data_IF_633823531837
#
_entry.id   IF_633823531837
#
_cell.length_a   1.000
_cell.length_b   1.000
_cell.length_c   1.000
_cell.angle_alpha   90.00
_cell.angle_beta   90.00
_cell.angle_gamma   90.00
#
_symmetry.space_group_name_H-M   'P 1'
#
loop_
_entity.id
_entity.type
_entity.pdbx_description
1 polymer ?
#
# COMPACT_ATOMS: atom_id res chain seq x y z
N UNK A 1 -79.43 32.59 -5.15
CA UNK A 1 -79.12 32.71 -6.26
C UNK A 1 -77.33 32.94 -6.25
N UNK A 2 -76.86 31.85 -6.30
CA UNK A 2 -75.25 31.74 -6.75
C UNK A 2 -73.77 32.46 -5.94
N UNK A 3 -73.58 31.70 -5.06
CA UNK A 3 -72.17 32.50 -4.58
C UNK A 3 -71.26 31.88 -5.75
N UNK A 4 -70.82 32.61 -6.05
CA UNK A 4 -69.46 31.97 -6.91
C UNK A 4 -68.30 31.85 -5.79
N UNK A 5 -68.01 30.86 -5.97
CA UNK A 5 -66.92 29.81 -5.26
C UNK A 5 -65.57 30.60 -5.96
N UNK A 6 -64.88 31.26 -5.52
CA UNK A 6 -63.27 31.12 -5.87
C UNK A 6 -62.42 30.35 -5.30
N UNK A 7 -61.75 29.30 -6.48
CA UNK A 7 -61.16 28.42 -6.37
C UNK A 7 -59.29 29.27 -6.52
N UNK A 8 -58.84 29.03 -4.83
CA UNK A 8 -57.40 28.99 -4.67
C UNK A 8 -56.92 28.23 -5.10
N UNK A 9 -55.78 28.31 -5.96
CA UNK A 9 -54.93 26.51 -6.35
C UNK A 9 -54.05 27.44 -5.45
N UNK A 10 -53.60 26.62 -4.71
CA UNK A 10 -52.45 26.55 -3.08
C UNK A 10 -51.52 25.66 -4.39
N UNK A 11 -49.97 26.63 -4.47
CA UNK A 11 -49.20 25.88 -5.09
C UNK A 11 -48.72 25.63 -3.71
N UNK A 12 -48.17 24.25 -3.95
CA UNK A 12 -47.66 23.76 -2.75
C UNK A 12 -45.97 23.83 -3.44
N UNK A 13 -45.25 24.44 -2.80
CA UNK A 13 -43.68 24.35 -3.00
C UNK A 13 -43.67 23.25 -1.86
N UNK A 14 -43.45 21.84 -2.35
CA UNK A 14 -42.59 20.80 -2.15
C UNK A 14 -41.27 21.14 -2.21
N UNK A 15 -40.55 21.71 -0.98
CA UNK A 15 -39.22 21.75 -0.47
C UNK A 15 -38.88 20.57 0.19
N UNK A 16 -38.20 20.00 -1.00
CA UNK A 16 -37.82 18.68 -0.67
C UNK A 16 -36.27 18.87 0.25
N UNK A 17 -36.67 18.70 1.37
CA UNK A 17 -35.78 18.74 2.21
C UNK A 17 -35.04 17.64 2.45
N UNK A 18 -34.11 16.98 1.36
CA UNK A 18 -33.00 15.98 1.35
C UNK A 18 -32.25 16.22 2.39
N UNK A 19 -32.72 15.61 3.54
CA UNK A 19 -31.83 14.66 4.68
C UNK A 19 -30.82 14.26 4.17
N UNK A 20 -29.82 14.83 3.44
CA UNK A 20 -28.56 14.70 3.40
C UNK A 20 -28.00 13.62 5.14
N UNK A 21 -27.94 12.65 5.55
CA UNK A 21 -27.73 12.54 6.44
C UNK A 21 -26.12 12.36 5.94
N UNK A 22 -25.26 13.32 6.58
CA UNK A 22 -24.40 13.58 7.00
C UNK A 22 -23.54 12.35 7.63
N UNK A 23 -23.25 11.06 6.97
CA UNK A 23 -22.30 10.17 7.37
C UNK A 23 -20.86 11.14 7.88
N UNK A 24 -20.81 11.25 9.12
CA UNK A 24 -19.60 11.79 10.12
C UNK A 24 -18.97 10.85 9.84
N UNK A 25 -17.69 11.27 9.29
CA UNK A 25 -16.23 10.37 8.13
C UNK A 25 -15.24 10.77 9.94
N UNK A 26 -15.62 10.50 11.01
CA UNK A 26 -15.59 10.26 12.22
C UNK A 26 -14.95 8.96 12.65
N UNK A 27 -14.49 8.03 11.82
CA UNK A 27 -13.76 7.36 12.20
C UNK A 27 -11.83 7.03 12.01
N UNK A 28 -11.92 7.78 10.88
CA UNK A 28 -10.00 7.55 10.36
C UNK A 28 -9.33 8.97 11.07
N UNK A 29 -9.97 10.28 11.24
CA UNK A 29 -9.74 11.01 11.62
C UNK A 29 -8.94 11.08 12.81
N UNK A 30 -8.92 10.62 13.86
CA UNK A 30 -8.54 10.34 15.32
C UNK A 30 -7.87 9.25 15.28
N UNK A 31 -7.46 8.56 14.19
CA UNK A 31 -6.20 7.57 14.60
C UNK A 31 -4.85 7.92 13.61
N UNK A 32 -5.17 8.40 12.61
CA UNK A 32 -4.22 9.17 11.80
C UNK A 32 -3.25 10.26 11.81
N UNK A 33 -4.28 11.19 12.80
CA UNK A 33 -3.93 12.79 13.27
C UNK A 33 -2.33 12.81 13.72
N UNK A 34 -1.97 11.56 14.40
CA UNK A 34 -1.05 11.73 15.34
C UNK A 34 0.37 10.87 15.33
N UNK A 35 1.25 10.81 13.50
CA UNK A 35 2.06 10.10 13.16
C UNK A 35 3.43 11.30 12.60
N UNK A 36 3.83 12.07 13.09
CA UNK A 36 4.59 12.44 12.85
C UNK A 36 5.34 12.99 14.36
N UNK A 37 6.21 11.31 14.10
CA UNK A 37 6.94 11.33 15.33
C UNK A 37 8.44 11.32 14.93
N UNK A 38 9.52 11.86 15.26
CA UNK A 38 10.65 11.72 15.53
C UNK A 38 10.62 9.81 15.78
N UNK A 39 11.02 9.60 14.62
CA UNK A 39 11.39 7.94 14.86
C UNK A 39 12.73 7.86 14.70
N UNK A 40 13.07 6.73 15.45
CA UNK A 40 14.70 5.93 15.86
C UNK A 40 14.05 4.94 14.88
N UNK A 41 15.41 4.83 13.83
CA UNK A 41 15.46 3.61 13.05
C UNK A 41 16.66 3.11 13.54
N UNK A 42 16.54 1.93 14.77
CA UNK A 42 17.03 1.09 15.83
C UNK A 42 18.03 0.21 14.64
N UNK A 43 17.77 -0.60 13.88
CA UNK A 43 18.15 -1.13 12.79
C UNK A 43 19.01 -0.49 11.86
N UNK A 44 19.06 0.56 11.21
CA UNK A 44 19.75 1.59 10.57
C UNK A 44 20.76 2.44 11.35
N UNK A 45 20.76 2.50 12.28
CA UNK A 45 21.56 3.56 13.40
C UNK A 45 23.03 3.34 12.94
N UNK A 46 23.83 1.98 12.77
CA UNK A 46 24.88 1.90 12.44
C UNK A 46 25.28 1.90 10.50
N UNK A 47 23.80 2.26 9.92
CA UNK A 47 24.16 2.63 8.27
C UNK A 47 24.42 3.61 8.37
N UNK A 48 23.10 4.76 8.49
CA UNK A 48 22.85 6.01 8.44
C UNK A 48 21.89 6.83 8.85
N UNK A 49 22.23 7.97 9.29
CA UNK A 49 21.32 8.90 10.14
C UNK A 49 19.69 8.94 9.17
N UNK A 50 19.07 8.68 9.67
CA UNK A 50 17.47 8.87 8.50
C UNK A 50 17.02 10.57 8.94
N UNK A 51 16.89 11.09 8.04
CA UNK A 51 16.03 12.59 8.32
C UNK A 51 15.03 12.90 7.59
N UNK A 52 14.38 14.21 7.87
CA UNK A 52 12.71 14.13 6.88
C UNK A 52 13.76 14.36 5.44
N UNK A 53 12.79 14.36 5.01
CA UNK A 53 12.97 14.93 3.52
C UNK A 53 12.72 16.79 3.09
N UNK A 54 11.93 16.91 4.24
CA UNK A 54 11.36 18.21 4.20
C UNK A 54 9.99 18.63 3.63
N UNK A 55 9.55 19.01 3.34
CA UNK A 55 7.99 19.94 3.05
C UNK A 55 7.75 20.34 1.84
N UNK A 56 6.73 20.07 0.76
CA UNK A 56 6.30 20.89 -0.05
C UNK A 56 4.40 21.85 0.41
N UNK A 57 4.67 22.59 -0.23
CA UNK A 57 3.24 23.30 0.16
C UNK A 57 2.06 23.17 -1.28
N UNK A 58 1.39 22.55 -1.15
CA UNK A 58 -0.19 22.25 -2.34
C UNK A 58 -1.40 22.79 -1.35
N UNK A 59 -1.83 23.82 -2.14
CA UNK A 59 -3.21 24.43 -2.18
C UNK A 59 -3.08 24.80 -0.74
N UNK A 60 -2.01 25.98 -0.78
CA UNK A 60 -1.99 26.35 1.32
C UNK A 60 -1.91 25.12 2.44
N UNK A 61 -1.47 24.22 2.35
CA UNK A 61 -1.25 23.09 2.81
C UNK A 61 0.18 22.46 3.26
N UNK A 62 0.91 22.48 3.93
CA UNK A 62 2.30 21.86 4.08
C UNK A 62 1.87 20.32 4.01
N UNK A 63 2.98 19.81 2.92
CA UNK A 63 3.02 18.12 2.95
C UNK A 63 4.32 17.51 3.12
N UNK A 64 4.64 16.71 3.68
CA UNK A 64 5.61 16.35 4.04
C UNK A 64 6.50 15.46 2.51
N UNK A 65 7.69 15.67 2.94
CA UNK A 65 8.33 14.38 1.88
C UNK A 65 8.88 13.40 2.90
N UNK A 66 8.86 12.19 2.24
CA UNK A 66 9.80 10.88 2.36
C UNK A 66 11.11 11.11 3.49
N UNK A 67 11.09 10.11 4.18
CA UNK A 67 12.08 10.50 5.31
C UNK A 67 13.35 9.88 4.45
N UNK A 68 14.42 10.35 4.13
CA UNK A 68 15.60 9.83 3.77
C UNK A 68 17.27 9.73 4.31
N UNK A 69 17.67 9.32 4.38
CA UNK A 69 19.35 9.21 4.64
C UNK A 69 19.94 10.36 4.40
N UNK A 70 21.06 10.73 5.36
CA UNK A 70 20.72 12.14 5.73
C UNK A 70 22.33 12.23 4.63
N UNK A 71 22.81 11.00 4.52
CA UNK A 71 23.96 10.97 3.30
C UNK A 71 23.94 9.55 2.79
N UNK A 72 23.28 9.53 2.05
CA UNK A 72 22.92 8.63 0.94
C UNK A 72 24.02 7.97 0.79
N UNK A 73 25.06 7.90 0.12
CA UNK A 73 26.39 7.45 -0.29
C UNK A 73 26.87 6.51 0.64
N UNK A 74 27.05 7.55 2.14
CA UNK A 74 27.73 7.09 3.03
C UNK A 74 26.87 5.62 3.79
N UNK A 75 25.33 5.56 3.71
CA UNK A 75 24.31 4.51 4.01
C UNK A 75 24.59 3.66 3.27
N UNK A 76 24.80 3.92 2.11
CA UNK A 76 24.97 2.86 0.89
C UNK A 76 26.19 2.05 1.17
N UNK A 77 27.81 2.51 1.20
CA UNK A 77 29.15 1.62 2.02
C UNK A 77 28.65 1.41 2.91
N UNK A 78 28.36 1.73 3.79
CA UNK A 78 28.04 1.09 5.56
C UNK A 78 27.42 -0.18 5.26
N UNK A 79 26.17 -0.22 4.33
CA UNK A 79 25.39 -1.22 4.52
C UNK A 79 26.12 -2.68 3.80
N UNK A 80 27.16 -1.96 2.73
CA UNK A 80 27.72 -3.14 1.77
C UNK A 80 28.46 -3.78 3.21
N UNK A 81 29.50 -2.77 3.61
CA UNK A 81 30.15 -3.62 5.06
C UNK A 81 29.85 -3.97 5.91
N UNK A 82 28.02 -4.10 6.21
CA UNK A 82 27.67 -4.63 7.54
C UNK A 82 26.69 -6.13 7.44
N UNK A 83 26.85 -5.93 5.83
CA UNK A 83 25.16 -7.15 5.65
C UNK A 83 25.88 -7.62 4.26
N UNK A 84 27.26 -7.67 4.09
CA UNK A 84 28.37 -8.44 3.01
C UNK A 84 27.73 -9.41 2.59
N UNK A 85 27.66 -10.74 3.85
CA UNK A 85 27.26 -11.93 3.10
C UNK A 85 25.67 -12.03 2.55
N UNK A 86 24.60 -11.18 3.56
CA UNK A 86 23.39 -10.97 2.99
C UNK A 86 23.60 -10.24 1.32
N UNK A 87 23.94 -9.49 0.93
CA UNK A 87 23.98 -8.91 -0.13
C UNK A 87 25.03 -9.70 -0.97
N UNK A 88 25.60 -10.42 -0.78
CA UNK A 88 26.27 -11.77 -1.96
C UNK A 88 24.95 -12.66 -2.33
N UNK A 89 24.29 -12.98 -0.91
CA UNK A 89 23.46 -13.84 -1.33
C UNK A 89 22.32 -13.27 -2.53
N UNK A 90 22.20 -12.42 -2.28
CA UNK A 90 21.12 -11.98 -3.15
C UNK A 90 21.24 -11.74 -4.63
N UNK A 91 22.74 -10.90 -4.70
CA UNK A 91 23.39 -10.74 -5.93
C UNK A 91 23.66 -11.99 -6.74
N UNK A 92 23.95 -13.36 -6.28
CA UNK A 92 24.23 -14.34 -6.07
C UNK A 92 22.61 -14.88 -7.21
N UNK A 93 21.94 -14.98 -6.53
CA UNK A 93 20.35 -15.30 -6.16
C UNK A 93 19.70 -14.62 -7.75
N UNK A 94 20.05 -13.30 -7.83
CA UNK A 94 19.88 -12.37 -9.21
C UNK A 94 19.86 -12.04 -10.24
N UNK A 95 21.65 -12.82 -9.96
CA UNK A 95 23.02 -12.89 -10.82
C UNK A 95 23.11 -10.97 -11.37
N UNK A 96 23.33 -10.76 -10.00
CA UNK A 96 23.59 -9.15 -10.03
C UNK A 96 24.49 -8.87 -10.23
N UNK A 97 25.63 -7.60 -10.66
CA UNK A 97 26.73 -6.71 -10.34
C UNK A 97 26.44 -6.68 -8.71
N UNK A 98 27.47 -5.95 -7.90
CA UNK A 98 27.76 -5.42 -7.00
C UNK A 98 26.36 -4.19 -6.30
N UNK A 99 26.38 -4.15 -5.30
CA UNK A 99 25.26 -3.38 -5.28
C UNK A 99 25.74 -1.76 -5.71
N UNK A 100 24.68 -0.86 -6.28
CA UNK A 100 25.01 0.52 -6.66
C UNK A 100 24.08 0.90 -6.51
N UNK A 101 24.27 2.90 -6.58
CA UNK A 101 22.35 3.59 -6.87
C UNK A 101 21.91 3.08 -7.77
N UNK A 102 22.39 2.28 -9.60
CA UNK A 102 21.92 2.45 -10.27
C UNK A 102 20.76 0.67 -10.45
N UNK A 103 21.28 0.41 -9.53
CA UNK A 103 20.46 -1.62 -9.73
C UNK A 103 20.28 -1.72 -8.00
N UNK A 104 20.35 -0.85 -7.09
CA UNK A 104 19.77 -0.93 -5.50
C UNK A 104 17.81 -1.53 -5.39
N UNK A 105 16.94 -1.09 -6.74
CA UNK A 105 15.48 -1.83 -7.15
C UNK A 105 15.72 -3.54 -7.48
N UNK A 106 16.84 -3.55 -7.89
CA UNK A 106 16.71 -4.95 -8.48
C UNK A 106 17.05 -6.23 -7.11
N UNK A 107 17.78 -5.50 -5.69
CA UNK A 107 17.99 -6.36 -5.14
C UNK A 107 17.08 -5.90 -4.25
N UNK A 108 16.13 -4.73 -4.05
CA UNK A 108 15.31 -4.85 -3.09
C UNK A 108 14.38 -5.54 -3.66
N UNK A 109 14.13 -5.88 -5.09
CA UNK A 109 12.46 -6.95 -5.68
C UNK A 109 13.27 -8.31 -5.57
N UNK A 110 14.25 -8.49 -5.45
CA UNK A 110 14.85 -10.38 -5.33
C UNK A 110 14.83 -10.63 -3.76
N UNK A 111 15.52 -9.67 -3.16
CA UNK A 111 14.94 -9.57 -1.77
C UNK A 111 13.58 -10.16 -1.08
N UNK A 112 12.54 -9.41 -1.72
CA UNK A 112 10.91 -9.30 -1.63
C UNK A 112 10.52 -11.16 -2.01
N UNK A 113 11.28 -11.61 -3.35
CA UNK A 113 10.98 -12.69 -3.38
C UNK A 113 11.46 -14.15 -2.27
N UNK A 114 12.79 -13.53 -1.51
CA UNK A 114 13.20 -14.53 -0.78
C UNK A 114 12.08 -15.40 0.12
N UNK A 115 11.87 -16.16 0.25
CA UNK A 115 10.82 -17.37 0.94
C UNK A 115 11.58 -17.50 1.70
N UNK A 116 10.58 -17.64 2.93
CA UNK A 116 11.17 -17.43 4.71
C UNK A 116 11.51 -18.67 4.80
N UNK A 117 11.72 -19.98 4.20
CA UNK A 117 12.52 -20.79 4.75
C UNK A 117 13.71 -21.24 4.19
N UNK A 118 13.51 -20.45 2.93
CA UNK A 118 15.26 -19.69 2.17
C UNK A 118 15.86 -18.81 3.31
N UNK A 119 15.27 -17.73 3.45
CA UNK A 119 15.99 -16.86 4.83
C UNK A 119 16.63 -17.14 5.16
N UNK A 120 16.15 -18.20 6.59
CA UNK A 120 16.55 -19.12 7.66
C UNK A 120 17.43 -19.71 7.25
N UNK A 121 17.95 -19.88 6.36
CA UNK A 121 18.88 -20.84 6.00
C UNK A 121 20.34 -19.91 5.15
N UNK A 122 19.79 -19.05 4.92
CA UNK A 122 20.58 -18.04 4.06
C UNK A 122 21.43 -16.84 4.76
N UNK A 123 20.23 -15.94 5.73
CA UNK A 123 20.66 -15.05 6.27
C UNK A 123 19.70 -14.80 7.29
N UNK A 124 20.02 -13.70 8.16
CA UNK A 124 19.40 -13.70 10.03
C UNK A 124 18.06 -13.07 9.19
N UNK A 125 16.99 -13.51 10.06
CA UNK A 125 15.87 -12.40 9.88
C UNK A 125 15.92 -10.78 10.48
N UNK A 126 16.83 -10.76 11.77
CA UNK A 126 17.42 -9.25 12.01
C UNK A 126 18.26 -8.62 10.31
N UNK A 127 19.09 -9.09 9.51
CA UNK A 127 20.13 -8.93 8.22
C UNK A 127 18.56 -8.77 7.37
N UNK A 128 17.81 -9.64 6.89
CA UNK A 128 16.70 -9.05 6.47
C UNK A 128 15.62 -8.09 6.79
N UNK A 129 15.24 -7.88 7.87
CA UNK A 129 14.46 -6.75 8.47
C UNK A 129 15.53 -5.21 7.97
N UNK A 130 17.23 -5.64 8.32
CA UNK A 130 17.84 -4.31 8.11
C UNK A 130 17.81 -3.58 6.26
N UNK A 131 17.93 -4.96 5.48
CA UNK A 131 17.70 -4.74 4.54
C UNK A 131 16.30 -4.34 3.73
N UNK A 132 15.56 -4.33 4.42
CA UNK A 132 13.92 -3.97 3.68
C UNK A 132 14.05 -2.85 4.21
N UNK A 133 14.44 -2.48 5.30
CA UNK A 133 14.34 -0.89 5.64
C UNK A 133 14.61 -0.17 5.25
N UNK A 134 16.49 -0.63 4.55
CA UNK A 134 17.17 0.30 4.32
C UNK A 134 17.00 0.59 2.72
N UNK A 135 16.32 -0.66 2.12
CA UNK A 135 15.83 -0.16 0.69
C UNK A 135 14.63 0.70 0.38
N UNK A 136 14.11 0.69 1.72
CA UNK A 136 12.47 0.95 1.87
C UNK A 136 12.62 2.60 1.79
N UNK A 137 13.92 2.95 2.97
CA UNK A 137 14.29 4.19 3.50
C UNK A 137 15.25 4.42 1.83
N UNK A 138 16.32 3.66 1.29
CA UNK A 138 16.95 4.32 0.39
C UNK A 138 16.23 4.92 -1.23
N UNK A 139 15.25 4.07 -1.27
CA UNK A 139 14.26 4.41 -2.67
C UNK A 139 13.78 6.18 -2.66
N UNK A 140 13.92 6.51 -1.21
CA UNK A 140 12.82 8.12 -0.82
C UNK A 140 13.02 9.01 -1.31
N UNK A 141 14.98 9.21 -1.56
CA UNK A 141 15.61 10.05 -2.32
C UNK A 141 14.87 10.22 -3.99
N UNK A 142 14.75 9.08 -4.81
CA UNK A 142 14.12 9.45 -5.67
C UNK A 142 12.62 9.35 -5.99
N UNK A 143 11.78 8.94 -4.75
CA UNK A 143 10.22 9.37 -4.80
C UNK A 143 10.23 11.13 -4.17
N UNK A 144 11.40 11.58 -3.60
CA UNK A 144 10.83 12.99 -3.39
C UNK A 144 11.28 13.69 -4.48
N UNK A 145 12.64 13.14 -5.54
CA UNK A 145 12.97 13.99 -6.68
C UNK A 145 11.51 14.08 -7.64
N UNK A 146 10.97 12.95 -7.51
CA UNK A 146 9.34 13.10 -8.46
C UNK A 146 8.65 14.10 -8.06
N UNK A 147 7.86 14.29 -6.99
CA UNK A 147 7.32 14.77 -6.41
C UNK A 147 7.67 16.14 -6.87
N UNK A 148 9.37 16.17 -6.11
CA UNK A 148 9.88 17.97 -6.68
C UNK A 148 9.17 18.05 -8.30
N UNK A 149 9.84 17.15 -8.94
CA UNK A 149 9.79 17.01 -10.54
C UNK A 149 8.16 17.62 -10.70
N UNK A 150 7.26 17.11 -10.35
CA UNK A 150 5.83 17.20 -10.38
C UNK A 150 5.15 18.47 -10.09
N UNK A 151 6.26 19.25 -8.84
CA UNK A 151 5.83 20.36 -8.49
C UNK A 151 5.78 21.45 -9.58
N UNK A 152 7.03 21.22 -9.91
CA UNK A 152 7.81 22.15 -10.89
C UNK A 152 6.93 22.18 -12.30
N UNK A 153 6.44 21.19 -12.90
CA UNK A 153 6.12 20.77 -13.38
C UNK A 153 5.16 21.65 -14.13
N UNK A 154 5.20 22.72 -15.13
CA UNK A 154 4.53 23.68 -15.89
C UNK A 154 3.32 23.58 -16.63
N UNK A 155 3.66 22.46 -17.39
CA UNK A 155 2.91 21.70 -18.17
C UNK A 155 1.62 21.07 -17.54
N UNK A 156 1.22 21.01 -16.24
CA UNK A 156 0.42 20.60 -15.38
C UNK A 156 -0.62 21.61 -15.23
N UNK A 157 -1.64 21.56 -14.97
CA UNK A 157 -2.35 22.63 -13.72
C UNK A 157 -2.43 22.21 -12.58
N UNK A 158 -2.85 22.94 -12.08
CA UNK A 158 -2.97 22.84 -10.27
C UNK A 158 -3.82 21.30 -10.01
N UNK A 159 -4.80 21.07 -10.30
CA UNK A 159 -5.95 20.28 -10.40
C UNK A 159 -5.31 18.61 -10.90
N UNK A 160 -4.15 19.13 -12.27
CA UNK A 160 -3.26 17.79 -12.60
C UNK A 160 -2.23 17.66 -11.64
N UNK A 161 -1.75 18.51 -11.26
CA UNK A 161 -0.56 18.15 -10.08
C UNK A 161 -1.12 17.70 -8.78
N UNK A 162 -2.50 17.85 -8.13
CA UNK A 162 -3.31 17.41 -6.74
C UNK A 162 -3.13 16.11 -6.83
N UNK A 163 -3.84 15.44 -8.06
CA UNK A 163 -3.73 13.98 -8.48
C UNK A 163 -2.70 13.26 -8.72
N UNK A 164 -2.13 13.75 -9.42
CA UNK A 164 -0.53 13.17 -9.35
C UNK A 164 0.08 12.65 -7.95
N UNK A 165 0.16 13.99 -7.07
CA UNK A 165 0.84 13.82 -6.22
C UNK A 165 0.22 13.16 -4.73
N UNK A 166 -0.95 12.80 -5.02
CA UNK A 166 -1.91 12.17 -4.29
C UNK A 166 -1.78 10.37 -4.13
N UNK A 167 -1.10 10.19 -5.16
CA UNK A 167 -0.45 9.29 -5.42
C UNK A 167 1.08 8.87 -5.41
N UNK A 168 1.56 9.80 -5.04
CA UNK A 168 3.47 9.71 -4.87
C UNK A 168 3.85 10.39 -3.41
N UNK A 169 3.02 11.14 -2.32
CA UNK A 169 2.60 12.02 -1.11
C UNK A 169 3.15 10.40 -0.20
N UNK A 170 3.51 10.51 1.18
CA UNK A 170 2.59 9.78 2.29
C UNK A 170 1.45 9.80 2.49
N UNK A 171 1.16 8.62 2.67
CA UNK A 171 -0.31 8.34 2.99
C UNK A 171 -1.31 9.03 4.27
N UNK A 172 -0.50 9.88 4.92
CA UNK A 172 -1.27 10.50 6.21
C UNK A 172 -1.23 12.51 5.38
N UNK A 173 -0.47 12.41 4.53
CA UNK A 173 -0.67 13.78 4.27
C UNK A 173 -1.80 14.38 3.71
N UNK A 174 -2.00 15.57 4.15
CA UNK A 174 -3.34 16.66 3.55
C UNK A 174 -3.35 16.31 2.32
N UNK A 175 -2.68 16.47 1.17
CA UNK A 175 -3.10 16.12 -0.58
C UNK A 175 -3.51 14.81 -0.30
N UNK A 176 -3.37 14.09 0.12
CA UNK A 176 -3.77 12.49 0.01
C UNK A 176 -4.60 12.06 0.55
N UNK A 177 -5.21 12.40 1.83
CA UNK A 177 -6.33 12.15 2.60
C UNK A 177 -7.52 13.16 1.81
N UNK A 178 -7.38 13.94 1.60
CA UNK A 178 -7.85 15.04 0.87
C UNK A 178 -8.69 14.59 -0.14
N UNK A 179 -7.83 14.08 -1.22
CA UNK A 179 -8.12 13.89 -2.76
C UNK A 179 -8.83 12.35 -2.63
N UNK A 180 -8.46 11.53 -1.74
CA UNK A 180 -9.33 10.13 -1.54
C UNK A 180 -10.45 10.38 -0.82
N UNK A 181 -10.04 11.08 0.05
CA UNK A 181 -11.91 11.34 0.95
C UNK A 181 -12.78 11.68 -0.35
N UNK A 182 -12.48 12.61 -1.00
CA UNK A 182 -13.55 13.54 -2.01
C UNK A 182 -13.66 12.70 -3.16
N UNK A 183 -12.39 11.29 -3.65
CA UNK A 183 -12.80 11.26 -5.26
C UNK A 183 -12.70 9.58 -4.92
N UNK A 184 -12.90 8.77 -4.09
CA UNK A 184 -13.41 7.06 -3.39
C UNK A 184 -15.32 7.65 -3.48
N UNK A 185 -15.55 6.65 -4.71
CA UNK A 185 -16.91 5.98 -4.40
C UNK A 185 -16.71 4.70 -4.13
N UNK A 186 -17.27 4.80 -3.03
CA UNK A 186 -17.60 3.46 -2.22
C UNK A 186 -19.28 3.20 -2.95
N UNK A 187 -18.94 2.58 -3.95
CA UNK A 187 -20.76 1.53 -3.88
C UNK A 187 -20.68 0.57 -2.83
N UNK A 188 -21.52 0.86 -1.99
CA UNK A 188 -21.50 -0.28 -1.18
C UNK A 188 -22.33 -1.59 -1.59
N UNK A 189 -21.24 -2.54 -1.90
CA UNK A 189 -21.59 -4.09 -2.80
C UNK A 189 -21.19 -4.65 -1.54
N UNK A 190 -21.56 -5.79 -1.24
CA UNK A 190 -21.72 -7.00 -0.48
C UNK A 190 -19.92 -7.84 -1.10
N UNK A 191 -18.53 -7.55 -0.51
CA UNK A 191 -17.60 -8.67 -0.54
C UNK A 191 -17.81 -9.85 -0.36
N UNK A 192 -17.90 -10.65 -1.45
CA UNK A 192 -17.65 -12.31 -1.88
C UNK A 192 -16.95 -12.81 -0.77
N UNK A 193 -16.49 -13.01 0.37
CA UNK A 193 -15.11 -13.60 1.08
C UNK A 193 -15.27 -15.12 0.79
N UNK A 194 -16.21 -15.96 -0.02
CA UNK A 194 -15.98 -17.37 -0.29
C UNK A 194 -15.05 -17.36 -1.42
N UNK A 195 -15.59 -16.42 -2.42
CA UNK A 195 -15.07 -16.32 -3.71
C UNK A 195 -13.70 -15.92 -3.72
N UNK A 196 -13.37 -14.82 -2.90
CA UNK A 196 -12.32 -14.10 -3.01
C UNK A 196 -11.09 -15.44 -2.02
N UNK A 197 -11.97 -15.96 -1.23
CA UNK A 197 -10.50 -17.04 -0.51
C UNK A 197 -10.65 -18.29 -1.69
N UNK A 198 -11.36 -18.31 -2.42
CA UNK A 198 -11.99 -19.64 -3.56
C UNK A 198 -10.12 -18.80 -4.54
N UNK A 199 -10.12 -17.71 -5.02
CA UNK A 199 -9.50 -16.95 -5.82
C UNK A 199 -7.91 -17.45 -5.02
N UNK A 200 -7.98 -16.51 -4.35
CA UNK A 200 -6.76 -16.90 -3.66
C UNK A 200 -5.97 -17.68 -3.57
N UNK A 201 -6.59 -19.24 -2.77
CA UNK A 201 -6.21 -20.17 -2.94
C UNK A 201 -5.45 -20.72 -4.14
N UNK A 202 -6.49 -20.97 -5.24
CA UNK A 202 -6.53 -21.05 -6.76
C UNK A 202 -4.98 -20.36 -6.93
N UNK A 203 -4.70 -19.50 -6.66
CA UNK A 203 -4.10 -18.41 -7.66
C UNK A 203 -2.56 -18.23 -6.53
N UNK A 204 -2.57 -18.04 -5.49
CA UNK A 204 -1.64 -17.99 -4.73
C UNK A 204 -0.12 -18.09 -4.69
N UNK A 205 -0.14 -19.55 -5.21
CA UNK A 205 1.41 -20.44 -5.58
C UNK A 205 1.35 -20.21 -7.47
N UNK A 206 0.78 -19.74 -8.49
CA UNK A 206 0.52 -19.58 -9.99
C UNK A 206 0.17 -18.47 -10.47
N UNK A 207 1.43 -17.76 -10.74
CA UNK A 207 1.70 -16.22 -11.65
C UNK A 207 0.82 -16.18 -12.87
N UNK A 208 0.21 -17.54 -13.53
CA UNK A 208 0.11 -17.67 -15.24
C UNK A 208 -1.22 -17.36 -15.58
N UNK A 209 -1.54 -15.98 -15.38
CA UNK A 209 -3.00 -15.43 -15.47
C UNK A 209 -3.30 -15.11 -16.29
N UNK A 210 -3.69 -15.43 -17.53
CA UNK A 210 -3.55 -14.79 -18.77
C UNK A 210 -4.36 -13.54 -18.88
N UNK A 211 -5.47 -13.54 -17.84
CA UNK A 211 -6.40 -12.70 -17.94
C UNK A 211 -5.85 -11.22 -17.65
N UNK A 212 -5.28 -11.51 -16.43
CA UNK A 212 -4.63 -9.77 -15.23
C UNK A 212 -3.37 -9.42 -15.64
N UNK A 213 -2.61 -10.48 -16.08
CA UNK A 213 -0.94 -10.44 -16.70
C UNK A 213 -0.37 -10.37 -15.28
N UNK A 214 0.73 -10.91 -14.99
CA UNK A 214 1.75 -10.29 -14.05
C UNK A 214 2.50 -8.90 -13.82
N UNK A 215 2.64 -8.55 -13.02
CA UNK A 215 3.33 -7.02 -12.88
C UNK A 215 4.97 -6.84 -12.31
N UNK A 216 5.82 -6.52 -13.42
CA UNK A 216 7.15 -5.93 -12.73
C UNK A 216 7.48 -4.66 -12.76
N UNK A 217 7.98 -4.91 -11.45
CA UNK A 217 8.78 -3.51 -11.51
C UNK A 217 9.69 -2.63 -12.56
N UNK A 218 9.93 -1.61 -12.88
CA UNK A 218 10.70 -0.61 -13.96
C UNK A 218 11.77 -1.43 -14.88
N UNK A 219 12.53 -2.36 -13.62
CA UNK A 219 13.66 -2.87 -13.90
C UNK A 219 13.74 -4.78 -14.35
N UNK A 220 12.33 -4.38 -14.28
CA UNK A 220 11.78 -6.18 -15.32
C UNK A 220 11.79 -6.91 -13.69
N UNK A 221 11.77 -6.71 -12.74
CA UNK A 221 11.43 -7.76 -11.54
C UNK A 221 10.24 -8.21 -11.10
N UNK A 222 9.76 -8.85 -10.27
CA UNK A 222 8.42 -9.44 -9.65
C UNK A 222 7.89 -8.75 -8.70
N UNK A 223 6.52 -7.75 -9.16
CA UNK A 223 6.08 -7.01 -8.34
C UNK A 223 4.65 -6.75 -8.40
N UNK A 224 4.33 -7.99 -7.77
CA UNK A 224 2.68 -8.64 -8.16
C UNK A 224 1.67 -8.26 -6.88
N UNK A 225 2.17 -8.05 -5.63
CA UNK A 225 1.21 -8.12 -4.66
C UNK A 225 -0.31 -7.10 -4.92
N UNK A 226 0.20 -6.32 -5.04
CA UNK A 226 -1.04 -5.36 -5.17
C UNK A 226 -2.02 -5.66 -6.80
N UNK A 227 -1.48 -6.25 -7.66
CA UNK A 227 -2.27 -6.86 -8.63
C UNK A 227 -2.75 -8.27 -8.09
N UNK A 228 -2.39 -8.46 -7.78
CA UNK A 228 -2.96 -10.23 -6.91
C UNK A 228 -3.72 -9.70 -6.13
N UNK A 229 -3.99 -8.46 -5.08
CA UNK A 229 -4.78 -8.57 -4.41
C UNK A 229 -6.36 -7.74 -5.23
N UNK A 230 -6.12 -6.85 -6.15
CA UNK A 230 -6.99 -6.33 -7.24
C UNK A 230 -7.46 -7.61 -7.64
N UNK A 231 -7.18 -8.70 -8.00
CA UNK A 231 -7.37 -9.94 -8.62
C UNK A 231 -8.40 -10.35 -7.68
N UNK A 232 -7.87 -10.27 -6.27
CA UNK A 232 -9.06 -10.78 -5.35
C UNK A 232 -10.16 -10.31 -4.84
N UNK A 233 -9.89 -8.83 -5.07
CA UNK A 233 -11.30 -8.08 -5.15
C UNK A 233 -12.14 -8.31 -5.90
N UNK A 234 -11.57 -8.52 -7.24
CA UNK A 234 -12.73 -8.51 -8.42
C UNK A 234 -13.18 -10.14 -8.22
N UNK A 235 -12.52 -10.82 -7.68
CA UNK A 235 -13.28 -12.62 -7.66
C UNK A 235 -14.53 -12.39 -6.49
N UNK A 236 -13.62 -10.96 -5.25
CA UNK A 236 -14.83 -11.05 -4.13
C UNK A 236 -15.74 -9.93 -4.80
N UNK A 237 -16.22 -10.04 -5.89
CA UNK A 237 -17.49 -9.14 -6.72
C UNK A 237 -17.23 -7.52 -6.81
N UNK A 238 -16.16 -6.62 -6.13
CA UNK A 238 -16.25 -5.56 -6.27
C UNK A 238 -15.81 -5.01 -8.27
N UNK A 239 -16.07 -3.62 -8.42
CA UNK A 239 -15.91 -3.30 -9.88
C UNK A 239 -15.24 -2.50 -9.61
N UNK A 240 -14.30 -2.46 -11.22
CA UNK A 240 -13.50 -1.45 -11.07
C UNK A 240 -14.12 -0.65 -11.29
N UNK A 241 -13.44 1.02 -11.10
CA UNK A 241 -13.32 2.77 -11.44
C UNK A 241 -12.38 2.76 -12.59
N UNK A 242 -13.15 2.85 -13.93
CA UNK A 242 -12.01 2.86 -15.04
C UNK A 242 -12.51 3.63 -15.30
N UNK A 243 -11.04 4.57 -15.38
CA UNK A 243 -10.30 6.04 -16.12
C UNK A 243 -9.59 5.82 -16.63
N UNK A 244 -9.01 4.77 -17.41
CA UNK A 244 -7.74 4.39 -18.46
C UNK A 244 -8.36 5.35 -19.37
N UNK A 245 -6.96 6.17 -19.82
CA UNK A 245 -5.24 5.88 -19.66
C UNK A 245 -4.86 6.22 -18.48
N UNK A 246 -5.68 6.91 -17.44
CA UNK A 246 -4.90 7.72 -16.45
C UNK A 246 -4.77 7.30 -15.14
N UNK A 247 -3.00 6.65 -14.77
CA UNK A 247 -2.58 5.92 -14.03
C UNK A 247 -3.24 6.61 -13.00
N UNK A 248 -3.01 7.73 -12.42
CA UNK A 248 -3.08 8.50 -11.32
C UNK A 248 -5.01 8.76 -10.91
N UNK A 249 -5.85 7.55 -11.06
CA UNK A 249 -7.18 8.02 -11.28
C UNK A 249 -7.83 6.53 -11.03
N UNK A 250 -8.88 6.39 -10.49
CA UNK A 250 -9.87 5.14 -10.65
C UNK A 250 -8.86 4.13 -10.08
N UNK A 251 -9.59 2.43 -10.41
CA UNK A 251 -8.78 1.95 -9.95
C UNK A 251 -9.66 0.70 -10.81
N UNK A 252 -7.86 0.33 -11.80
CA UNK A 252 -8.62 -0.61 -13.14
C UNK A 252 -7.57 -0.79 -13.64
N UNK A 253 -7.82 -2.19 -14.08
CA UNK A 253 -7.05 -2.70 -15.50
C UNK A 253 -7.28 -2.89 -17.12
N UNK A 254 -6.75 -3.52 -18.20
CA UNK A 254 -7.07 -3.04 -19.23
C UNK A 254 -6.11 -4.09 -19.65
N UNK A 255 -6.72 -5.56 -20.72
CA UNK A 255 -6.27 -6.34 -21.31
C UNK A 255 -5.70 -5.90 -22.69
N UNK A 256 -5.36 -5.34 -23.35
CA UNK A 256 -5.13 -5.10 -25.00
C UNK A 256 -4.45 -6.18 -25.84
N UNK A 257 -5.24 -7.21 -25.20
CA UNK A 257 -4.69 -8.35 -25.97
C UNK A 257 -2.70 -8.71 -26.32
N UNK A 258 -1.77 -8.02 -26.59
CA UNK A 258 -0.59 -7.72 -26.40
C UNK A 258 0.15 -7.32 -25.28
N UNK A 259 -0.52 -6.49 -24.40
CA UNK A 259 0.26 -6.04 -23.16
C UNK A 259 -1.13 -5.81 -22.41
N UNK A 260 -0.94 -5.57 -20.80
CA UNK A 260 -1.85 -5.54 -19.73
C UNK A 260 -1.59 -4.02 -19.16
N UNK A 261 -2.35 -3.00 -18.84
CA UNK A 261 -2.06 -1.83 -18.56
C UNK A 261 -3.10 -1.72 -17.40
N UNK A 262 -2.69 -0.94 -16.40
CA UNK A 262 -2.82 -1.02 -14.79
C UNK A 262 -2.73 0.57 -14.63
N UNK A 263 -3.72 1.23 -13.28
CA UNK A 263 -3.80 2.27 -12.48
C UNK A 263 -3.12 1.63 -11.34
N UNK A 264 -2.23 2.92 -11.16
CA UNK A 264 -1.29 2.41 -9.81
C UNK A 264 -2.39 1.79 -8.65
N UNK A 265 -3.20 2.48 -8.22
CA UNK A 265 -4.24 1.68 -7.69
C UNK A 265 -4.40 0.72 -7.82
N UNK A 266 -3.85 -0.17 -8.52
CA UNK A 266 -4.59 -1.65 -9.07
C UNK A 266 -3.15 -2.16 -8.92
N UNK A 267 -2.36 -2.05 -9.20
CA UNK A 267 -1.03 -2.63 -9.27
C UNK A 267 0.17 -2.08 -8.38
N UNK A 268 0.28 -1.33 -7.82
CA UNK A 268 1.45 -0.65 -6.90
C UNK A 268 0.74 -0.56 -5.29
N UNK A 269 1.83 -1.35 -4.41
CA UNK A 269 1.07 -1.39 -3.04
C UNK A 269 0.77 -0.28 -2.06
N UNK A 270 1.04 0.99 -2.50
CA UNK A 270 1.12 2.24 -1.29
C UNK A 270 -0.03 3.31 -1.97
N UNK A 271 -0.19 2.79 -3.11
CA UNK A 271 -1.49 3.53 -3.76
C UNK A 271 -2.78 2.28 -3.79
N UNK A 272 -2.55 1.31 -3.87
CA UNK A 272 -3.47 0.35 -3.50
C UNK A 272 -4.15 0.45 -2.07
N UNK A 273 -2.70 0.38 -0.95
CA UNK A 273 -3.23 0.73 0.53
C UNK A 273 -4.04 1.79 0.45
N UNK A 274 -3.75 2.72 0.18
CA UNK A 274 -4.47 4.36 0.50
C UNK A 274 -5.63 4.44 -0.06
N UNK A 275 -5.75 3.61 -1.25
CA UNK A 275 -7.03 3.60 -2.21
C UNK A 275 -8.04 2.95 -1.21
N UNK A 276 -7.60 1.66 -0.82
CA UNK A 276 -8.29 1.02 -0.27
C UNK A 276 -8.76 1.22 1.44
N UNK A 277 -7.76 1.89 1.66
CA UNK A 277 -8.54 2.35 3.00
C UNK A 277 -9.67 2.67 4.37
N UNK A 278 -10.19 3.15 3.30
CA UNK A 278 -11.60 4.05 3.95
C UNK A 278 -12.18 3.58 4.86
N UNK A 279 -11.76 2.39 5.58
CA UNK A 279 -12.53 1.29 6.50
C UNK A 279 -11.24 0.67 7.34
N UNK A 280 -10.01 1.06 7.73
CA UNK A 280 -9.18 0.25 8.25
C UNK A 280 -8.37 0.58 9.12
N UNK A 281 -7.49 -0.51 9.96
CA UNK A 281 -6.79 -0.42 10.95
C UNK A 281 -5.11 -0.49 11.29
N UNK A 282 -4.72 0.60 11.65
CA UNK A 282 -3.02 0.75 11.32
C UNK A 282 -2.51 0.17 12.94
N UNK A 283 -1.64 -0.19 13.61
CA UNK A 283 -0.38 -0.67 13.99
C UNK A 283 0.74 -1.14 14.15
N UNK A 284 1.99 -0.75 14.87
CA UNK A 284 3.03 -1.41 15.21
C UNK A 284 3.29 -2.65 16.04
N UNK A 285 2.14 -3.23 16.77
CA UNK A 285 2.36 -4.56 17.48
C UNK A 285 1.43 -5.69 16.35
N UNK A 286 1.95 -6.62 16.19
CA UNK A 286 1.76 -7.37 15.35
C UNK A 286 0.49 -8.58 16.49
N UNK A 287 0.66 -8.92 17.59
CA UNK A 287 -0.41 -8.88 18.19
C UNK A 287 -2.01 -8.30 17.98
N UNK A 288 -1.66 -7.11 18.56
CA UNK A 288 -2.96 -5.93 18.41
C UNK A 288 -3.06 -6.37 16.71
N UNK A 289 -2.27 -6.51 15.96
CA UNK A 289 -2.60 -6.60 14.34
C UNK A 289 -3.63 -7.46 13.92
N UNK A 290 -3.26 -8.71 14.78
CA UNK A 290 -3.80 -9.87 13.95
C UNK A 290 -5.08 -10.01 15.24
N UNK A 291 -5.32 -9.19 16.21
CA UNK A 291 -6.78 -9.23 17.05
C UNK A 291 -7.82 -8.87 16.08
N UNK A 292 -7.37 -7.63 15.12
CA UNK A 292 -8.34 -7.28 14.35
C UNK A 292 -8.57 -8.14 12.76
N UNK A 293 -8.06 -9.09 12.76
CA UNK A 293 -7.64 -9.75 11.12
C UNK A 293 -9.14 -10.65 11.54
N UNK A 294 -9.76 -10.76 9.87
CA UNK A 294 -10.91 -11.63 9.98
C UNK A 294 -10.28 -12.53 8.08
N UNK A 295 -11.63 -13.47 8.40
CA UNK A 295 -11.36 -13.92 6.91
C UNK A 295 -11.59 -13.11 5.83
N UNK A 296 -11.38 -12.73 4.72
CA UNK A 296 -11.78 -11.71 4.09
C UNK A 296 -10.95 -10.19 4.48
N UNK A 297 -10.09 -9.81 5.25
CA UNK A 297 -8.94 -9.07 5.43
C UNK A 297 -7.94 -8.67 3.87
N UNK A 298 -7.69 -7.54 3.48
CA UNK A 298 -6.46 -7.29 2.51
C UNK A 298 -5.37 -6.93 4.01
N UNK A 299 -3.78 -6.63 4.10
CA UNK A 299 -2.86 -6.86 5.15
C UNK A 299 -1.95 -6.16 4.21
N UNK A 300 -1.53 -4.96 4.50
CA UNK A 300 -0.58 -4.38 4.46
C UNK A 300 0.99 -3.99 5.44
N UNK A 301 2.08 -3.72 5.00
CA UNK A 301 3.27 -2.79 6.19
C UNK A 301 3.96 -2.02 5.38
N UNK A 302 4.09 -1.19 6.03
CA UNK A 302 5.23 0.30 5.80
C UNK A 302 6.50 -0.32 6.70
N UNK A 303 7.11 -1.10 6.06
CA UNK A 303 8.82 -0.91 6.89
C UNK A 303 9.60 0.26 7.59
N UNK A 304 10.04 0.86 6.71
CA UNK A 304 10.65 2.27 6.86
C UNK A 304 9.96 3.06 7.70
N UNK A 305 8.32 2.73 7.96
CA UNK A 305 7.25 3.65 8.56
C UNK A 305 7.54 5.28 8.28
N UNK A 306 7.99 5.58 6.60
CA UNK A 306 7.99 6.51 6.10
C UNK A 306 6.50 7.53 5.27
N UNK A 307 5.65 6.72 5.28
CA UNK A 307 4.42 7.17 4.87
C UNK A 307 4.13 6.22 3.54
N UNK A 308 4.61 5.08 3.34
CA UNK A 308 4.52 4.31 2.13
C UNK A 308 4.29 3.01 2.31
N UNK A 309 3.48 2.44 1.90
CA UNK A 309 2.75 0.79 2.16
C UNK A 309 3.32 0.00 1.00
N UNK A 310 4.80 -0.66 1.57
CA UNK A 310 5.50 -1.71 0.73
C UNK A 310 4.61 -3.08 -0.13
N UNK A 311 3.83 -3.47 0.67
CA UNK A 311 3.44 -4.70 0.27
C UNK A 311 2.20 -4.90 0.64
N UNK A 312 1.23 -5.87 0.27
CA UNK A 312 0.16 -6.21 0.31
C UNK A 312 -0.33 -7.85 0.42
N UNK A 313 -1.17 -8.15 1.19
CA UNK A 313 -1.37 -9.63 1.28
C UNK A 313 -2.89 -9.62 1.60
N UNK A 314 -3.63 -11.05 1.63
CA UNK A 314 -5.00 -11.13 1.45
C UNK A 314 -5.10 -12.52 2.54
N UNK A 315 -5.74 -11.86 3.62
CA UNK A 315 -6.30 -13.36 4.52
C UNK A 315 -7.69 -14.21 4.10
N UNK A 316 -7.19 -15.38 4.53
CA UNK A 316 -8.12 -16.35 4.00
C UNK A 316 -9.22 -16.86 5.46
N UNK A 317 -8.20 -17.08 6.42
CA UNK A 317 -9.04 -17.75 7.75
C UNK A 317 -7.57 -16.69 8.77
N UNK A 318 -8.51 -16.59 9.95
CA UNK A 318 -7.94 -16.59 11.03
C UNK A 318 -8.27 -17.36 12.35
N UNK A 319 -7.13 -17.96 13.23
CA UNK A 319 -7.44 -19.15 14.24
C UNK A 319 -8.32 -18.37 15.44
N UNK A 320 -9.15 -19.26 16.03
CA UNK A 320 -9.77 -18.59 16.95
C UNK A 320 -8.65 -18.82 18.51
N UNK A 321 -7.87 -18.99 18.50
CA UNK A 321 -6.78 -18.94 19.61
C UNK A 321 -5.54 -18.28 19.38
N UNK A 322 -4.67 -17.93 20.20
CA UNK A 322 -3.00 -17.32 19.92
C UNK A 322 -2.32 -18.40 20.01
N UNK A 323 -1.09 -18.59 19.23
CA UNK A 323 -0.26 -19.09 19.13
C UNK A 323 1.35 -18.29 19.02
N UNK A 324 1.84 -18.65 19.76
CA UNK A 324 2.93 -17.46 19.64
C UNK A 324 3.09 -16.01 20.23
N UNK A 325 1.95 -15.88 20.88
CA UNK A 325 1.58 -14.08 21.21
C UNK A 325 0.49 -13.77 20.17
N UNK A 326 -0.02 -13.99 18.74
CA UNK A 326 -0.66 -13.63 18.00
C UNK A 326 -1.68 -14.56 17.86
N UNK A 327 -2.71 -14.32 16.68
CA UNK A 327 -3.77 -15.04 16.63
C UNK A 327 -2.85 -15.42 15.12
N UNK A 328 -2.70 -16.52 15.02
CA UNK A 328 -2.11 -17.30 13.70
C UNK A 328 -3.13 -17.80 12.30
N UNK A 329 -2.53 -17.46 11.23
CA UNK A 329 -3.73 -17.09 10.23
C UNK A 329 -3.22 -17.76 8.62
N UNK A 330 -3.89 -17.70 7.58
CA UNK A 330 -3.53 -18.11 6.56
C UNK A 330 -3.29 -16.43 4.89
N UNK A 331 -2.28 -16.72 4.90
CA UNK A 331 -2.24 -15.79 4.00
C UNK A 331 -1.84 -16.32 3.09
N UNK A 332 -2.91 -15.57 1.70
CA UNK A 332 -2.37 -15.47 0.14
C UNK A 332 -1.79 -14.30 -0.14
N UNK A 333 -0.43 -14.05 -0.74
CA UNK A 333 0.42 -13.16 -1.74
C UNK A 333 1.00 -13.89 -2.70
N UNK A 334 1.82 -12.62 -3.68
CA UNK A 334 2.57 -12.54 -4.31
C UNK A 334 3.60 -11.89 -3.61
N UNK A 335 5.00 -11.94 -3.79
CA UNK A 335 6.33 -11.46 -3.85
C UNK A 335 6.72 -11.45 -2.06
N UNK A 336 6.93 -12.89 -2.04
CA UNK A 336 6.84 -13.93 -2.35
C UNK A 336 5.71 -14.65 -2.77
N UNK A 337 5.37 -15.90 -3.70
CA UNK A 337 4.34 -16.91 -4.03
C UNK A 337 3.71 -17.15 -3.19
N UNK A 338 3.06 -17.37 -2.27
CA UNK A 338 2.54 -18.39 -1.17
C UNK A 338 1.17 -18.50 -0.89
N UNK A 339 0.49 -19.21 -0.65
CA UNK A 339 -0.55 -19.94 0.37
C UNK A 339 0.11 -20.36 1.72
N UNK A 340 0.43 -19.66 2.80
CA UNK A 340 0.86 -20.05 4.25
C UNK A 340 0.24 -19.70 5.54
N UNK A 341 0.42 -20.73 6.83
CA UNK A 341 -0.11 -20.06 8.11
C UNK A 341 1.27 -18.86 7.93
N UNK A 342 0.56 -17.78 8.81
CA UNK A 342 1.68 -16.94 9.44
C UNK A 342 2.70 -16.86 10.12
N UNK A 343 2.62 -18.28 10.85
CA UNK A 343 3.57 -18.78 11.45
C UNK A 343 5.34 -19.52 10.99
N UNK A 344 4.71 -19.63 9.84
CA UNK A 344 6.03 -20.21 8.34
C UNK A 344 5.77 -19.22 7.36
N UNK A 345 5.10 -17.30 7.85
CA UNK A 345 5.88 -16.77 6.97
C UNK A 345 6.67 -15.55 7.97
N UNK A 346 7.43 -14.52 6.81
CA UNK A 346 8.20 -13.29 7.69
C UNK A 346 7.15 -12.42 7.99
N UNK A 347 5.89 -12.76 8.05
CA UNK A 347 4.66 -11.51 8.46
C UNK A 347 4.80 -11.25 10.30
N UNK A 348 5.14 -12.26 10.79
CA UNK A 348 5.23 -12.38 12.49
C UNK A 348 6.71 -11.29 12.92
N UNK A 349 7.76 -11.68 12.10
CA UNK A 349 8.78 -11.20 12.06
C UNK A 349 9.30 -9.46 11.68
N UNK A 350 8.35 -9.14 11.14
CA UNK A 350 8.49 -7.52 10.58
C UNK A 350 8.14 -7.06 11.83
N UNK A 351 8.25 -7.02 12.70
CA UNK A 351 7.45 -6.20 13.83
C UNK A 351 9.13 -6.00 14.73
N UNK A 352 9.40 -4.94 14.32
CA UNK A 352 10.98 -4.30 15.18
C UNK A 352 11.13 -2.94 15.47
N UNK A 353 9.84 -2.16 16.12
CA UNK A 353 9.36 -0.92 16.66
C UNK A 353 9.43 -0.36 15.33
N UNK A 354 9.58 -0.37 14.56
CA UNK A 354 9.44 0.93 13.13
C UNK A 354 7.86 0.18 12.56
N UNK A 355 7.86 -0.68 11.66
CA UNK A 355 7.13 -1.39 10.51
C UNK A 355 5.61 -1.43 11.23
N UNK A 356 4.72 -0.48 10.45
CA UNK A 356 3.61 -0.63 10.68
C UNK A 356 2.58 -1.45 9.86
N UNK A 357 1.76 -2.27 10.65
CA UNK A 357 0.94 -2.90 9.95
C UNK A 357 -0.62 -2.53 9.50
N UNK A 358 -1.05 -2.33 8.66
CA UNK A 358 -2.43 -2.43 8.06
C UNK A 358 -3.28 -2.76 7.59
N UNK A 359 -4.58 -3.44 8.11
CA UNK A 359 -5.84 -3.88 7.64
C UNK A 359 -6.68 -3.14 7.01
N UNK A 360 -6.88 -3.75 6.02
CA UNK A 360 -8.14 -3.57 4.78
C UNK A 360 -9.24 -4.34 4.90
N UNK A 361 -10.34 -4.02 4.97
CA UNK A 361 -11.52 -4.68 4.51
C UNK A 361 -11.66 -4.53 3.52
N UNK A 362 -12.27 -5.85 2.52
CA UNK A 362 -12.39 -6.17 1.57
C UNK A 362 -13.94 -5.84 1.28
N UNK A 363 -15.08 -5.51 2.48
CA UNK A 363 -16.08 -4.59 1.76
C UNK A 363 -16.51 -3.96 2.87
N UNK A 364 -17.38 -3.00 3.12
CA UNK A 364 -17.84 -2.23 4.13
C UNK A 364 -19.24 -3.05 4.77
#
# INVERSE_FOLDING_TARGET
>A
MKKKVLIVIVISMLVFLSNKKEIKANSMKNDISNIAYEFDYPLLESIGEVVSGGSVEISGKQNHLYKVFSNRETALENLKTQETDALEYIAKKGHFDELTHSNYMQYYSELMQIEYEEIKKTMSTNSYNVLLQFFDIYENDDCNERIIKTMQNNSLNQSQKEEVLAYELPYYDNAVVDYFSNHHSIENRSFNVTNANTYAYANAGNTSSSTYGYVYSSDGNPADCANFASQILIAGGESMVNTFPNVYSGWWHVNLVVEHKYSRSWSFAPTFATYHSSSSFATRTYSTFTSKLQGGSFIAFDKGNDGSYDHIAYVTSVNNFMSGGYYDHNIAQHSPNYYNSASYSMWPSLEDGVCWFLVIRGGK
#
